data_IF_492021682201
#
_entry.id   IF_492021682201
#
_cell.length_a   1.000
_cell.length_b   1.000
_cell.length_c   1.000
_cell.angle_alpha   90.00
_cell.angle_beta   90.00
_cell.angle_gamma   90.00
#
_symmetry.space_group_name_H-M   'P 1'
#
loop_
_entity.id
_entity.type
_entity.pdbx_description
1 polymer ?
#
# COMPACT_ATOMS: atom_id res chain seq x y z
N UNK A 1 -1.22 8.85 -20.48
CA UNK A 1 -0.82 7.83 -19.26
C UNK A 1 -1.76 6.34 -18.88
N UNK A 2 -0.85 5.42 -19.16
CA UNK A 2 -1.54 4.03 -19.64
C UNK A 2 -2.45 3.54 -18.40
N UNK A 3 -1.95 4.12 -17.25
CA UNK A 3 -2.34 3.77 -15.57
C UNK A 3 -1.76 2.37 -15.27
N UNK A 4 -0.67 2.15 -15.32
CA UNK A 4 -0.19 0.96 -15.44
C UNK A 4 0.51 0.63 -13.58
N UNK A 5 0.14 -0.69 -13.08
CA UNK A 5 0.54 -0.47 -12.05
C UNK A 5 2.19 -1.31 -12.05
N UNK A 6 3.04 -0.35 -10.90
CA UNK A 6 4.20 -0.47 -11.31
C UNK A 6 4.96 -0.70 -9.79
N UNK A 7 5.71 -1.53 -9.67
CA UNK A 7 7.06 -1.69 -8.40
C UNK A 7 5.93 -2.70 -7.70
N UNK A 8 6.66 -3.33 -6.42
CA UNK A 8 6.20 -3.85 -5.38
C UNK A 8 4.91 -3.00 -4.52
N UNK A 9 3.87 -4.11 -3.84
CA UNK A 9 2.79 -3.67 -3.40
C UNK A 9 3.14 -3.71 -1.80
N UNK A 10 3.26 -1.81 -1.08
CA UNK A 10 3.57 -2.79 0.45
C UNK A 10 2.03 -3.45 1.14
N UNK A 11 2.13 -4.40 1.81
CA UNK A 11 1.18 -4.51 2.91
C UNK A 11 1.86 -4.53 4.15
N UNK A 12 0.86 -4.19 5.44
CA UNK A 12 1.77 -3.72 6.46
C UNK A 12 0.33 -4.52 7.46
N UNK A 13 0.82 -5.94 7.83
CA UNK A 13 -0.26 -6.58 8.72
C UNK A 13 -0.30 -5.86 10.40
N UNK A 14 -1.01 -6.14 11.16
CA UNK A 14 -1.16 -6.16 12.56
C UNK A 14 -0.41 -7.47 13.39
N UNK A 15 0.69 -6.98 14.22
CA UNK A 15 0.99 -8.10 14.85
C UNK A 15 1.30 -8.14 16.22
N UNK A 16 0.75 -8.40 17.36
CA UNK A 16 0.68 -8.26 19.01
C UNK A 16 2.42 -7.63 18.98
N UNK A 17 3.26 -8.03 19.03
CA UNK A 17 4.56 -7.89 18.96
C UNK A 17 5.22 -6.96 18.09
N UNK A 18 4.82 -6.67 16.67
CA UNK A 18 5.22 -5.99 15.84
C UNK A 18 6.25 -6.76 15.07
N UNK A 19 5.93 -8.40 15.13
CA UNK A 19 7.10 -9.18 14.28
C UNK A 19 5.90 -10.74 13.67
N UNK A 20 6.08 -11.26 13.11
CA UNK A 20 5.44 -12.45 12.35
C UNK A 20 6.37 -13.32 13.68
N UNK A 21 5.14 -14.42 13.82
CA UNK A 21 5.29 -15.28 14.64
C UNK A 21 6.09 -16.42 13.90
N UNK A 22 6.92 -17.21 14.23
CA UNK A 22 7.71 -18.35 13.17
C UNK A 22 6.39 -19.28 12.41
N UNK A 23 5.62 -19.39 13.36
CA UNK A 23 4.63 -20.37 12.45
C UNK A 23 3.49 -19.33 11.36
N UNK A 24 3.69 -18.31 11.64
CA UNK A 24 2.84 -17.12 10.82
C UNK A 24 3.62 -17.05 9.16
N UNK A 25 5.00 -16.65 9.64
CA UNK A 25 6.01 -17.32 8.61
C UNK A 25 5.71 -18.18 7.57
N UNK A 26 5.80 -19.46 8.03
CA UNK A 26 5.93 -20.53 7.65
C UNK A 26 4.70 -21.06 6.89
N UNK A 27 3.36 -19.99 7.05
CA UNK A 27 1.58 -20.25 6.50
C UNK A 27 1.66 -19.50 5.74
N UNK A 28 2.66 -18.16 5.69
CA UNK A 28 2.20 -17.38 4.48
C UNK A 28 2.23 -17.20 2.92
N UNK A 29 2.07 -17.57 1.92
CA UNK A 29 2.32 -17.09 0.85
C UNK A 29 2.03 -16.16 0.46
N UNK A 30 3.35 -15.29 -0.05
CA UNK A 30 3.72 -14.04 -0.46
C UNK A 30 3.54 -13.96 -1.82
N UNK A 31 3.32 -13.44 -2.68
CA UNK A 31 3.17 -13.11 -4.10
C UNK A 31 4.75 -12.28 -4.47
N UNK A 32 5.14 -12.72 -5.69
CA UNK A 32 5.93 -11.91 -5.65
C UNK A 32 6.08 -10.23 -6.01
N UNK A 33 4.96 -9.53 -6.49
CA UNK A 33 4.97 -8.21 -6.54
C UNK A 33 3.82 -7.67 -5.22
N UNK A 34 4.49 -8.51 -4.12
CA UNK A 34 4.02 -7.66 -2.91
C UNK A 34 5.28 -7.54 -1.85
N UNK A 35 5.37 -6.85 -1.50
CA UNK A 35 6.63 -6.39 0.00
C UNK A 35 5.53 -6.32 1.23
N UNK A 36 5.83 -7.64 1.64
CA UNK A 36 5.24 -7.81 3.22
C UNK A 36 5.59 -7.26 4.23
N UNK A 37 5.26 -7.09 5.18
CA UNK A 37 5.81 -6.46 6.63
C UNK A 37 4.76 -6.40 7.35
N UNK A 38 5.05 -5.88 8.75
CA UNK A 38 4.09 -5.87 9.91
C UNK A 38 4.59 -4.96 11.17
N UNK A 39 3.09 -4.51 12.22
CA UNK A 39 3.52 -3.11 12.99
C UNK A 39 2.57 -3.60 13.68
N UNK A 40 2.66 -3.42 15.31
CA UNK A 40 1.75 -3.34 16.14
C UNK A 40 0.39 -2.82 16.23
N UNK A 41 0.19 -1.81 14.98
CA UNK A 41 -0.92 -1.00 14.85
C UNK A 41 -1.45 -1.93 13.29
N UNK A 42 -0.27 -2.37 12.87
CA UNK A 42 -1.09 -2.23 11.12
C UNK A 42 -1.06 -1.07 10.11
N UNK A 43 -0.66 -0.07 11.31
CA UNK A 43 -0.85 1.25 10.41
C UNK A 43 0.50 2.00 9.87
N UNK A 44 0.79 2.67 8.75
CA UNK A 44 1.39 3.73 8.70
C UNK A 44 2.54 4.24 9.56
N UNK A 45 3.41 3.94 9.72
CA UNK A 45 4.67 4.77 10.23
C UNK A 45 6.22 5.45 9.29
N UNK A 46 6.79 6.45 10.22
CA UNK A 46 7.69 7.21 9.06
C UNK A 46 8.94 5.70 8.81
N UNK A 47 8.84 4.34 9.85
CA UNK A 47 10.04 3.41 9.34
C UNK A 47 9.51 2.42 8.07
N UNK A 48 8.22 2.38 8.06
CA UNK A 48 7.68 1.72 7.48
C UNK A 48 7.73 2.46 5.80
N UNK A 49 7.37 3.48 5.72
CA UNK A 49 7.63 4.46 4.92
C UNK A 49 9.21 4.76 4.31
N UNK A 50 10.15 4.79 4.99
CA UNK A 50 11.74 4.82 4.44
C UNK A 50 11.84 3.04 4.21
N UNK A 51 10.80 1.84 4.41
CA UNK A 51 10.96 0.44 4.19
C UNK A 51 10.64 0.56 2.53
N UNK A 52 9.54 0.97 2.75
CA UNK A 52 8.58 0.92 1.43
C UNK A 52 9.72 2.03 0.40
N UNK A 53 10.04 3.01 0.65
CA UNK A 53 11.33 3.53 -0.28
C UNK A 53 11.86 3.05 -0.61
N UNK A 54 13.34 2.08 -0.07
CA UNK A 54 14.15 1.64 -0.30
C UNK A 54 13.78 -0.19 -0.56
N UNK A 55 12.75 -0.33 -0.82
CA UNK A 55 11.93 -1.75 -0.92
C UNK A 55 11.27 -1.94 -1.85
N UNK A 56 10.51 -0.77 -2.33
CA UNK A 56 9.62 -0.65 -3.08
C UNK A 56 9.92 0.27 -4.27
N UNK A 57 9.79 1.44 -3.81
CA UNK A 57 10.42 2.96 -4.65
C UNK A 57 11.45 2.50 -5.45
N UNK A 58 12.73 2.92 -4.84
CA UNK A 58 13.56 2.94 -5.44
C UNK A 58 14.01 1.44 -6.45
N UNK A 59 13.37 0.36 -6.13
CA UNK A 59 13.69 -0.44 -7.31
C UNK A 59 12.52 -0.60 -8.71
N UNK A 60 11.65 0.17 -8.74
CA UNK A 60 10.83 0.48 -9.32
C UNK A 60 10.85 2.02 -10.52
N UNK A 61 11.51 2.66 -10.10
CA UNK A 61 11.67 3.88 -10.61
C UNK A 61 13.16 3.77 -11.55
N UNK A 62 13.30 3.83 -12.87
CA UNK A 62 13.84 3.11 -13.78
C UNK A 62 14.66 5.05 -14.58
N UNK A 63 13.77 6.00 -14.22
CA UNK A 63 13.77 7.31 -14.77
C UNK A 63 13.19 8.24 -14.06
N UNK A 64 13.37 9.40 -14.38
CA UNK A 64 12.94 11.02 -13.35
C UNK A 64 10.98 10.93 -13.09
N UNK A 65 10.71 10.52 -11.81
CA UNK A 65 9.60 10.36 -11.60
C UNK A 65 8.73 11.49 -10.64
N UNK A 66 7.39 11.67 -10.52
CA UNK A 66 6.65 12.44 -9.84
C UNK A 66 6.00 11.39 -8.76
N UNK A 67 6.38 11.95 -7.89
CA UNK A 67 5.79 10.91 -6.51
C UNK A 67 4.54 11.89 -5.94
N UNK A 68 3.22 11.86 -6.25
CA UNK A 68 2.22 12.26 -5.59
C UNK A 68 2.15 11.80 -4.18
N UNK A 69 2.41 12.18 -2.85
CA UNK A 69 2.18 11.67 -1.41
C UNK A 69 0.82 12.74 -0.51
N UNK A 70 0.19 11.87 -0.25
CA UNK A 70 -1.18 12.49 1.09
C UNK A 70 -0.78 13.74 1.91
N UNK A 71 -1.40 14.35 2.03
CA UNK A 71 -0.78 15.34 3.15
C UNK A 71 -0.33 14.71 4.83
N UNK A 72 -0.69 13.59 4.51
CA UNK A 72 -0.36 13.05 5.84
C UNK A 72 0.99 13.25 6.62
N UNK A 73 1.29 13.42 7.81
CA UNK A 73 2.53 13.89 8.67
C UNK A 73 3.66 13.40 8.44
N UNK A 74 3.14 11.76 8.25
CA UNK A 74 4.17 10.25 8.31
C UNK A 74 5.14 10.52 6.80
N UNK A 75 4.21 10.88 5.90
CA UNK A 75 5.27 11.19 4.65
C UNK A 75 5.23 12.54 4.22
N UNK A 76 5.28 13.54 4.98
CA UNK A 76 5.41 15.05 4.41
C UNK A 76 7.22 15.31 4.82
N UNK A 77 7.72 14.30 5.37
CA UNK A 77 9.27 14.90 6.12
C UNK A 77 10.18 14.34 4.57
N UNK A 78 10.61 14.92 3.87
CA UNK A 78 11.26 14.98 2.81
C UNK A 78 12.57 13.95 3.29
N UNK A 79 13.12 13.89 4.29
CA UNK A 79 14.24 13.14 4.88
C UNK A 79 13.90 11.63 4.38
N UNK A 80 12.65 11.22 4.16
CA UNK A 80 12.30 9.96 4.17
C UNK A 80 12.61 9.31 2.41
N UNK A 81 12.69 10.21 1.39
CA UNK A 81 13.15 10.24 -0.14
C UNK A 81 14.63 10.36 -0.35
N UNK A 82 15.34 10.91 0.89
CA UNK A 82 16.67 11.29 0.66
C UNK A 82 17.48 10.33 -0.71
N UNK A 83 17.24 8.36 -0.42
CA UNK A 83 17.74 7.49 -1.15
C UNK A 83 17.49 7.60 -3.07
N UNK A 84 16.42 8.68 -2.61
CA UNK A 84 15.83 8.78 -4.31
C UNK A 84 15.97 10.07 -4.95
N UNK A 85 15.84 11.30 -4.25
CA UNK A 85 15.72 12.40 -4.64
C UNK A 85 16.47 12.91 -5.85
N UNK A 86 17.55 12.10 -6.07
CA UNK A 86 17.99 12.80 -7.47
C UNK A 86 17.62 12.12 -8.66
N UNK A 87 16.22 11.32 -8.61
CA UNK A 87 15.68 11.16 -9.88
C UNK A 87 13.84 10.81 -9.38
N UNK A 88 13.20 11.18 -8.15
CA UNK A 88 12.08 11.17 -7.76
C UNK A 88 11.67 12.67 -7.05
N UNK A 89 10.88 13.12 -7.82
CA UNK A 89 10.33 14.48 -7.13
C UNK A 89 9.31 14.51 -6.20
N UNK A 90 9.39 14.83 -5.13
CA UNK A 90 7.94 14.52 -3.93
C UNK A 90 7.32 15.52 -4.22
N UNK A 91 6.17 15.53 -4.27
CA UNK A 91 4.89 16.52 -4.37
C UNK A 91 4.07 16.20 -3.56
N UNK A 92 3.25 17.30 -2.39
CA UNK A 92 2.31 16.71 -1.73
C UNK A 92 1.06 17.12 -1.58
N UNK A 93 -0.30 16.36 -2.30
CA UNK A 93 -1.40 17.02 -2.26
C UNK A 93 -2.03 17.96 -0.93
N UNK A 94 -2.53 18.53 -1.10
CA UNK A 94 -3.18 19.27 -0.25
C UNK A 94 -4.38 19.01 0.53
N UNK A 95 -3.78 19.51 1.81
CA UNK A 95 -4.98 18.80 2.80
C UNK A 95 -6.30 19.03 2.54
N UNK A 96 -7.45 17.89 2.59
CA UNK A 96 -8.87 18.10 2.50
C UNK A 96 -9.31 17.78 1.04
N UNK A 97 -7.79 17.42 0.40
CA UNK A 97 -8.64 17.19 -0.87
C UNK A 97 -8.35 16.00 -2.06
N UNK A 98 -7.86 15.02 -0.87
CA UNK A 98 -7.98 13.63 -1.48
C UNK A 98 -8.90 12.76 -2.47
N UNK A 99 -10.36 13.49 -1.78
CA UNK A 99 -11.48 12.37 -2.44
C UNK A 99 -11.75 13.41 -3.95
N UNK A 100 -11.03 14.12 -4.16
CA UNK A 100 -11.06 15.20 -5.01
C UNK A 100 -9.93 15.02 -6.16
N UNK A 101 -8.94 15.12 -5.91
CA UNK A 101 -7.39 15.04 -7.13
C UNK A 101 -6.48 13.88 -7.17
N UNK A 102 -6.65 13.07 -5.57
CA UNK A 102 -5.77 12.09 -5.71
C UNK A 102 -6.14 10.80 -6.63
N UNK A 103 -5.59 11.14 -7.64
CA UNK A 103 -5.66 9.90 -8.55
C UNK A 103 -6.01 8.59 -8.26
N UNK A 104 -5.88 7.64 -7.25
CA UNK A 104 -5.26 6.82 -6.47
C UNK A 104 -6.77 6.67 -5.74
N UNK A 105 -7.25 7.32 -4.93
CA UNK A 105 -8.57 7.09 -4.36
C UNK A 105 -9.76 7.55 -5.48
N UNK A 106 -9.98 8.44 -6.21
CA UNK A 106 -10.86 8.77 -7.07
C UNK A 106 -10.98 7.71 -8.29
N UNK A 107 -10.04 6.98 -8.76
CA UNK A 107 -10.44 6.25 -9.77
C UNK A 107 -9.80 4.55 -9.36
N UNK A 108 -8.39 4.64 -8.93
CA UNK A 108 -8.14 2.99 -8.70
C UNK A 108 -8.72 2.43 -7.35
N UNK A 109 -8.61 3.31 -6.39
CA UNK A 109 -9.43 2.37 -5.34
C UNK A 109 -11.20 2.20 -4.80
N UNK A 110 -11.49 3.10 -6.34
CA UNK A 110 -13.15 3.34 -6.44
C UNK A 110 -13.22 2.09 -6.72
N UNK A 111 -12.88 1.58 -7.88
CA UNK A 111 -13.16 0.49 -7.99
C UNK A 111 -12.60 -0.91 -7.62
N UNK A 112 -11.51 -0.83 -6.21
CA UNK A 112 -11.40 -1.72 -5.69
C UNK A 112 -12.46 -2.41 -4.89
N UNK A 113 -12.47 -0.96 -4.16
CA UNK A 113 -13.72 -0.95 -3.18
C UNK A 113 -14.62 -1.47 -3.55
N UNK A 114 -15.29 -1.15 -4.85
CA UNK A 114 -17.08 -1.87 -5.95
C UNK A 114 -16.38 -3.46 -5.74
N UNK A 115 -15.62 -3.78 -5.65
CA UNK A 115 -15.35 -4.84 -6.34
C UNK A 115 -15.71 -5.88 -5.05
N UNK A 116 -14.61 -5.48 -4.25
CA UNK A 116 -14.31 -6.25 -2.69
C UNK A 116 -15.91 -5.87 -1.77
N UNK A 117 -16.59 -5.18 -2.57
CA UNK A 117 -18.02 -5.14 -1.97
C UNK A 117 -19.08 -6.06 -2.57
N UNK A 118 -18.90 -5.96 -3.93
CA UNK A 118 -19.52 -7.09 -4.06
C UNK A 118 -18.98 -8.45 -4.19
N UNK A 119 -17.61 -8.86 -4.12
CA UNK A 119 -17.34 -10.30 -3.46
C UNK A 119 -18.06 -10.12 -1.45
N UNK A 120 -17.76 -9.72 -1.06
CA UNK A 120 -18.18 -9.95 0.30
C UNK A 120 -19.95 -10.34 0.37
N UNK A 121 -20.62 -9.30 -0.67
CA UNK A 121 -21.91 -9.51 -0.53
C UNK A 121 -22.28 -10.99 -1.23
N UNK A 122 -21.69 -11.60 -2.10
CA UNK A 122 -21.49 -12.68 -2.86
C UNK A 122 -21.17 -14.07 -1.75
N UNK A 123 -20.53 -13.88 -0.86
CA UNK A 123 -20.08 -14.54 -0.05
C UNK A 123 -21.04 -14.85 1.25
N UNK A 124 -22.04 -13.62 1.66
CA UNK A 124 -22.79 -13.29 2.37
C UNK A 124 -23.92 -14.48 1.95
N UNK A 125 -24.02 -14.42 0.57
CA UNK A 125 -25.78 -14.19 0.13
C UNK A 125 -25.83 -15.88 -0.24
N UNK A 126 -24.33 -16.41 -0.78
CA UNK A 126 -23.97 -18.01 -1.04
C UNK A 126 -23.48 -18.92 0.62
N UNK A 127 -23.61 -17.61 1.22
CA UNK A 127 -23.34 -18.90 2.72
C UNK A 127 -21.55 -19.51 2.35
N UNK A 128 -20.85 -18.82 1.58
CA UNK A 128 -19.71 -19.90 1.17
C UNK A 128 -18.89 -19.59 2.66
N UNK A 129 -18.08 -20.69 3.49
CA UNK A 129 -16.86 -21.24 3.94
C UNK A 129 -15.83 -20.63 4.22
N UNK A 130 -16.06 -19.38 3.66
CA UNK A 130 -14.79 -18.02 3.58
C UNK A 130 -15.07 -17.34 4.75
N UNK A 131 -14.04 -17.58 5.26
CA UNK A 131 -13.43 -16.08 6.24
C UNK A 131 -12.92 -15.11 5.90
N UNK A 132 -13.68 -13.78 5.67
CA UNK A 132 -12.93 -12.91 5.20
C UNK A 132 -12.28 -12.18 6.00
N UNK A 133 -12.05 -12.36 7.48
CA UNK A 133 -11.03 -11.85 8.44
C UNK A 133 -9.78 -12.94 8.11
N UNK A 134 -9.70 -13.87 7.49
CA UNK A 134 -8.41 -14.99 7.77
C UNK A 134 -7.19 -13.93 6.93
N UNK A 135 -5.90 -14.04 7.38
CA UNK A 135 -4.68 -13.18 7.26
C UNK A 135 -4.20 -13.37 5.36
N UNK A 136 -4.33 -14.88 5.13
CA UNK A 136 -4.11 -14.85 3.68
C UNK A 136 -5.72 -13.94 2.78
N UNK A 137 -6.59 -13.70 2.83
CA UNK A 137 -7.41 -13.10 2.30
C UNK A 137 -7.96 -11.50 2.80
N UNK A 138 -7.51 -11.46 3.84
CA UNK A 138 -7.50 -10.35 4.42
C UNK A 138 -6.75 -9.06 4.02
N UNK A 139 -7.31 -8.44 2.76
CA UNK A 139 -6.50 -6.98 2.52
C UNK A 139 -7.52 -6.15 3.44
N UNK A 140 -6.74 -5.90 5.00
CA UNK A 140 -6.98 -5.09 5.93
C UNK A 140 -6.24 -3.76 5.28
N UNK A 141 -4.78 -3.22 5.11
CA UNK A 141 -4.43 -2.27 4.24
C UNK A 141 -3.82 -2.53 3.43
N UNK A 142 -4.00 -1.91 2.13
CA UNK A 142 -3.10 -2.18 0.81
C UNK A 142 -2.68 -1.01 0.49
N UNK A 143 -1.37 -0.54 0.28
CA UNK A 143 -0.72 0.77 0.15
C UNK A 143 -0.32 0.60 -1.31
N UNK A 144 -1.17 0.73 -2.51
CA UNK A 144 -0.48 1.01 -3.62
C UNK A 144 -0.21 2.58 -3.97
N UNK A 145 1.02 2.62 -4.14
CA UNK A 145 1.29 4.15 -4.14
C UNK A 145 1.55 4.33 -5.59
N UNK A 146 0.83 4.65 -6.18
CA UNK A 146 0.93 4.32 -8.08
C UNK A 146 1.85 5.77 -8.55
N UNK A 147 3.06 5.67 -9.04
CA UNK A 147 3.44 6.66 -9.57
C UNK A 147 3.42 7.18 -11.29
N UNK A 148 3.55 8.72 -10.91
CA UNK A 148 3.50 9.08 -12.09
C UNK A 148 4.31 9.04 -13.04
N UNK A 149 4.43 8.02 -14.28
CA UNK A 149 5.66 8.05 -14.78
C UNK A 149 4.97 9.29 -16.35
#
# INVERSE_FOLDING_TARGET
MSGEIVGKLLITLQERDGKFGPNVIKKLKIPENVYLTCSKSGKLDKKIVETWVVNCLKPAITSNVLLLCDSWGGQKDQNLYLEVENICQVQVIPPHTTGQIQPLDVYFFRQAKIFKKKMKDRILIDQLPISIHDRQIGTRRMIPVHFAM
#
